data_IF_880494072410
#
_entry.id   IF_880494072410
#
_cell.length_a   1.000
_cell.length_b   1.000
_cell.length_c   1.000
_cell.angle_alpha   90.00
_cell.angle_beta   90.00
_cell.angle_gamma   90.00
#
_symmetry.space_group_name_H-M   'P 1'
#
loop_
_entity.id
_entity.type
_entity.pdbx_description
1 polymer ?
#
# COMPACT_ATOMS: atom_id res chain seq x y z
N UNK A 1 -1.06 -7.14 -6.82
CA UNK A 1 -2.48 -6.55 -5.95
C UNK A 1 -2.26 -5.65 -6.18
N UNK A 2 -3.21 -5.07 -6.98
CA UNK A 2 -3.38 -3.55 -6.96
C UNK A 2 -4.73 -3.24 -5.86
N UNK A 3 -4.64 -3.01 -5.13
CA UNK A 3 -5.55 -2.21 -4.18
C UNK A 3 -6.37 -1.05 -4.15
N UNK A 4 -7.48 -1.12 -4.37
CA UNK A 4 -8.45 0.37 -4.49
C UNK A 4 -8.41 0.59 -5.37
N UNK A 5 -8.92 0.18 -6.64
CA UNK A 5 -9.27 0.60 -7.85
C UNK A 5 -11.15 0.37 -7.45
N UNK A 6 -11.53 1.11 -8.50
CA UNK A 6 -12.78 1.50 -8.84
C UNK A 6 -13.33 0.37 -9.67
N UNK A 7 -14.01 -0.71 -8.63
CA UNK A 7 -14.70 -1.48 -9.80
C UNK A 7 -15.81 -1.24 -10.74
N UNK A 8 -16.38 -1.19 -11.77
CA UNK A 8 -17.04 -0.74 -12.70
C UNK A 8 -17.55 -1.62 -13.85
N UNK A 9 -19.22 -2.33 -13.81
CA UNK A 9 -19.47 -2.77 -15.04
C UNK A 9 -19.91 -2.22 -16.34
N UNK A 10 -19.13 -0.82 -16.56
CA UNK A 10 -18.73 -0.44 -17.75
C UNK A 10 -17.92 -1.13 -18.58
N UNK A 11 -18.10 -1.28 -19.92
CA UNK A 11 -17.85 -2.25 -20.78
C UNK A 11 -16.16 -1.60 -20.94
N UNK A 12 -15.01 -2.23 -20.40
CA UNK A 12 -13.43 -2.18 -20.64
C UNK A 12 -13.30 -3.16 -21.20
N UNK A 13 -12.82 -2.65 -22.80
CA UNK A 13 -12.10 -3.42 -23.52
C UNK A 13 -10.53 -2.76 -23.80
N UNK A 14 -9.93 -3.84 -24.71
CA UNK A 14 -8.33 -3.34 -25.20
C UNK A 14 -8.68 -2.29 -26.31
N UNK A 15 -7.60 -1.54 -25.91
CA UNK A 15 -8.01 0.36 -26.38
C UNK A 15 -8.39 0.82 -25.26
N UNK A 16 -9.67 0.36 -24.57
CA UNK A 16 -9.51 1.25 -23.24
C UNK A 16 -9.02 2.41 -22.61
N UNK A 17 -8.28 1.46 -22.26
CA UNK A 17 -6.68 1.30 -20.93
C UNK A 17 -6.08 3.35 -21.26
N UNK A 18 -5.83 3.65 -20.41
CA UNK A 18 -5.60 4.91 -20.23
C UNK A 18 -6.78 6.10 -20.37
N UNK A 19 -7.88 5.89 -21.03
CA UNK A 19 -9.21 7.03 -21.05
C UNK A 19 -9.89 7.06 -19.66
N UNK A 20 -10.50 7.99 -19.74
CA UNK A 20 -11.38 8.38 -18.92
C UNK A 20 -12.23 7.63 -18.43
N UNK A 21 -12.87 7.34 -16.83
CA UNK A 21 -13.48 6.87 -16.38
C UNK A 21 -14.89 8.24 -15.55
N UNK A 22 -16.05 8.52 -15.88
CA UNK A 22 -16.81 9.68 -15.98
C UNK A 22 -17.71 9.47 -15.02
N UNK A 23 -18.14 10.28 -14.15
CA UNK A 23 -19.65 10.23 -13.60
C UNK A 23 -21.08 10.46 -14.69
N UNK A 24 -21.78 10.48 -14.32
CA UNK A 24 -23.35 11.00 -14.71
C UNK A 24 -22.90 12.11 -15.17
N UNK A 25 -22.40 13.27 -14.28
CA UNK A 25 -22.45 14.67 -14.50
C UNK A 25 -20.92 14.55 -15.49
N UNK A 26 -20.22 14.10 -16.07
CA UNK A 26 -19.12 14.04 -16.61
C UNK A 26 -17.99 13.99 -15.88
N UNK A 27 -17.59 14.37 -14.62
CA UNK A 27 -16.50 14.30 -14.27
C UNK A 27 -15.77 13.13 -14.24
N UNK A 28 -14.61 13.71 -13.88
CA UNK A 28 -13.00 12.30 -14.00
C UNK A 28 -13.39 11.83 -13.04
N UNK A 29 -13.60 10.73 -12.61
CA UNK A 29 -13.32 9.82 -11.20
C UNK A 29 -12.17 8.62 -11.70
N UNK A 30 -12.07 8.40 -12.51
CA UNK A 30 -10.77 7.20 -12.86
C UNK A 30 -10.42 7.22 -14.07
N UNK A 31 -8.93 5.93 -14.10
CA UNK A 31 -8.59 6.11 -15.29
C UNK A 31 -8.49 4.42 -15.59
N UNK A 32 -8.78 4.03 -16.86
CA UNK A 32 -9.34 2.86 -17.49
C UNK A 32 -7.89 2.06 -17.01
N UNK A 33 -7.59 0.66 -16.73
CA UNK A 33 -6.66 0.38 -16.81
C UNK A 33 -6.96 -1.45 -16.84
N UNK A 34 -7.68 -1.90 -15.96
CA UNK A 34 -7.87 -3.70 -16.29
C UNK A 34 -9.39 -4.05 -16.41
N UNK A 35 -8.92 -5.09 -16.86
CA UNK A 35 -10.43 -6.33 -16.34
C UNK A 35 -9.84 -7.23 -16.08
N UNK A 36 -10.74 -8.07 -15.37
CA UNK A 36 -11.04 -9.44 -14.90
C UNK A 36 -11.28 -10.24 -15.99
N UNK A 37 -10.51 -11.37 -16.71
CA UNK A 37 -11.51 -12.25 -18.03
C UNK A 37 -9.94 -12.78 -18.24
N UNK A 38 -10.87 -14.32 -18.40
CA UNK A 38 -9.87 -15.51 -18.45
C UNK A 38 -10.07 -15.69 -20.25
N UNK A 39 -10.77 -14.78 -20.63
CA UNK A 39 -10.55 -15.19 -22.17
C UNK A 39 -10.15 -13.70 -23.19
N UNK A 40 -9.12 -12.76 -22.03
CA UNK A 40 -8.93 -11.29 -22.50
C UNK A 40 -9.81 -10.63 -23.41
N UNK A 41 -11.48 -10.87 -22.61
CA UNK A 41 -12.41 -9.81 -23.51
C UNK A 41 -12.99 -10.06 -22.20
N UNK A 42 -13.80 -8.50 -22.22
CA UNK A 42 -15.03 -8.04 -21.14
C UNK A 42 -15.70 -8.98 -20.62
N UNK A 43 -15.27 -9.26 -19.34
CA UNK A 43 -16.54 -10.19 -18.71
C UNK A 43 -17.54 -9.75 -18.10
N UNK A 44 -18.20 -8.34 -17.47
CA UNK A 44 -18.87 -7.87 -17.39
C UNK A 44 -17.90 -7.28 -15.90
N UNK A 45 -16.73 -7.02 -15.84
CA UNK A 45 -16.40 -6.70 -14.52
C UNK A 45 -14.83 -5.96 -15.46
N UNK A 46 -14.98 -4.21 -15.16
CA UNK A 46 -13.45 -3.67 -15.17
C UNK A 46 -12.85 -2.88 -14.00
N UNK A 47 -11.88 -2.44 -13.60
CA UNK A 47 -11.26 -1.70 -13.20
C UNK A 47 -10.62 -0.18 -13.58
N UNK A 48 -10.30 0.69 -12.50
CA UNK A 48 -10.24 2.39 -13.00
C UNK A 48 -9.43 2.51 -12.01
N UNK A 49 -8.42 3.23 -12.26
CA UNK A 49 -7.14 3.96 -11.01
C UNK A 49 -7.81 5.13 -10.57
N UNK A 50 -8.38 5.15 -9.50
CA UNK A 50 -9.25 6.10 -8.65
C UNK A 50 -8.24 7.76 -9.17
N UNK A 51 -9.14 8.69 -9.77
CA UNK A 51 -8.78 10.15 -10.21
C UNK A 51 -7.57 11.07 -9.14
N UNK A 52 -7.94 10.54 -7.90
CA UNK A 52 -7.20 11.49 -6.62
C UNK A 52 -5.73 10.58 -6.51
N UNK A 53 -5.66 9.70 -6.87
CA UNK A 53 -4.64 8.95 -7.07
C UNK A 53 -3.46 9.16 -8.06
N UNK A 54 -4.31 8.81 -9.33
CA UNK A 54 -3.37 9.65 -10.99
C UNK A 54 -3.12 10.76 -10.47
N UNK A 55 -4.28 11.91 -10.26
CA UNK A 55 -3.19 13.09 -9.94
C UNK A 55 -2.07 13.55 -9.18
N UNK A 56 -1.86 13.00 -8.05
CA UNK A 56 -1.09 12.82 -7.48
C UNK A 56 0.36 12.07 -7.78
N UNK A 57 0.09 11.41 -8.78
CA UNK A 57 1.34 10.68 -9.23
C UNK A 57 1.70 11.29 -10.26
N UNK A 58 0.52 12.17 -11.06
CA UNK A 58 0.89 12.91 -12.23
C UNK A 58 1.55 14.36 -12.06
N UNK A 59 1.36 15.09 -10.94
CA UNK A 59 1.72 16.08 -10.52
C UNK A 59 3.19 15.30 -9.94
N UNK A 60 3.69 14.82 -9.45
CA UNK A 60 5.08 14.33 -8.87
C UNK A 60 6.07 14.47 -10.25
N UNK A 61 5.26 13.62 -11.14
CA UNK A 61 5.98 12.92 -12.78
C UNK A 61 6.33 14.75 -13.17
N UNK A 62 5.24 15.86 -13.13
CA UNK A 62 5.37 17.20 -13.98
C UNK A 62 5.86 17.64 -13.31
N UNK A 63 6.27 18.06 -11.96
CA UNK A 63 7.64 18.32 -11.00
C UNK A 63 9.10 17.77 -11.20
N UNK A 64 8.72 17.05 -12.09
CA UNK A 64 10.33 16.33 -12.49
C UNK A 64 10.93 15.44 -11.25
N UNK A 65 9.66 14.82 -10.32
CA UNK A 65 10.21 14.07 -9.26
C UNK A 65 10.07 12.33 -9.79
N UNK A 66 10.31 11.44 -9.16
CA UNK A 66 10.35 10.50 -9.24
C UNK A 66 9.13 9.60 -7.98
N UNK A 67 7.77 8.96 -8.73
CA UNK A 67 6.51 9.06 -7.99
C UNK A 67 6.72 8.15 -7.02
N UNK A 68 6.51 8.45 -5.74
CA UNK A 68 6.72 7.87 -4.65
C UNK A 68 4.80 7.82 -3.84
N UNK A 69 4.95 7.05 -3.16
CA UNK A 69 3.55 6.64 -2.52
C UNK A 69 4.08 6.83 -1.23
N UNK A 70 2.85 7.45 -0.33
CA UNK A 70 2.80 7.51 1.20
C UNK A 70 2.68 6.38 1.69
N UNK A 71 3.18 5.98 2.72
CA UNK A 71 2.83 4.86 3.70
C UNK A 71 3.05 5.12 5.13
N UNK A 72 2.30 4.20 5.94
CA UNK A 72 2.43 4.21 7.24
C UNK A 72 3.83 3.10 7.51
N UNK A 73 4.10 2.22 7.22
CA UNK A 73 4.44 1.23 7.37
C UNK A 73 4.70 0.04 8.01
N UNK A 74 3.11 -0.16 8.38
CA UNK A 74 2.58 -1.64 8.70
C UNK A 74 1.74 -3.05 7.87
N UNK A 75 1.74 -3.85 8.31
CA UNK A 75 0.91 -4.62 8.00
C UNK A 75 -0.61 -4.45 8.53
N UNK A 76 -1.17 -4.75 7.31
CA UNK A 76 -2.77 -4.76 7.88
C UNK A 76 -3.63 -6.10 7.38
N UNK A 77 -4.86 -5.74 8.21
CA UNK A 77 -5.81 -6.96 7.99
C UNK A 77 -7.29 -5.92 8.33
N UNK A 78 -7.96 -6.53 7.40
CA UNK A 78 -9.46 -6.08 7.78
C UNK A 78 -10.09 -6.37 9.01
N UNK A 79 -10.26 -5.71 9.94
CA UNK A 79 -11.44 -6.05 11.14
C UNK A 79 -13.28 -6.31 10.26
N UNK A 80 -13.61 -7.13 10.46
CA UNK A 80 -15.59 -7.40 10.19
C UNK A 80 -15.87 -7.75 11.30
N UNK A 81 -17.73 -7.61 11.67
CA UNK A 81 -18.13 -8.27 12.21
C UNK A 81 -17.82 -9.71 12.49
N UNK A 82 -17.67 -10.43 11.55
CA UNK A 82 -16.87 -12.26 12.16
C UNK A 82 -16.12 -12.24 12.68
N UNK A 83 -15.32 -11.94 12.67
CA UNK A 83 -13.73 -12.06 12.51
C UNK A 83 -13.36 -11.60 14.19
N UNK A 84 -14.20 -9.77 14.60
CA UNK A 84 -14.26 -9.55 15.79
C UNK A 84 -15.32 -10.21 16.61
N UNK A 85 -15.85 -10.68 16.35
CA UNK A 85 -17.01 -11.49 17.51
C UNK A 85 -15.75 -12.83 17.48
N UNK A 86 -15.28 -13.58 16.72
CA UNK A 86 -14.48 -14.94 16.82
C UNK A 86 -12.98 -14.94 17.64
N UNK A 87 -12.43 -13.37 16.79
CA UNK A 87 -11.23 -13.28 18.38
C UNK A 87 -11.54 -12.35 19.49
N UNK A 88 -12.61 -11.77 19.70
CA UNK A 88 -12.49 -11.21 20.87
C UNK A 88 -12.13 -9.52 20.92
N UNK A 89 -12.44 -8.81 19.52
CA UNK A 89 -11.97 -7.79 19.17
C UNK A 89 -12.86 -6.64 19.98
N UNK A 90 -12.80 -5.71 20.11
CA UNK A 90 -13.26 -4.53 20.84
C UNK A 90 -14.38 -3.85 19.87
N UNK A 91 -13.47 -4.07 18.93
CA UNK A 91 -14.47 -3.21 17.69
C UNK A 91 -15.05 -3.97 16.42
N UNK A 92 -15.81 -3.88 15.41
CA UNK A 92 -16.51 -4.49 14.70
C UNK A 92 -16.23 -4.21 12.79
N UNK A 93 -15.68 -3.21 13.03
CA UNK A 93 -14.58 -2.85 11.70
C UNK A 93 -13.45 -2.08 11.99
N UNK A 94 -12.50 -1.87 10.71
CA UNK A 94 -11.53 -1.13 10.74
C UNK A 94 -10.33 -1.95 10.31
N UNK A 95 -9.12 -1.36 10.48
CA UNK A 95 -7.37 -1.91 9.64
C UNK A 95 -6.81 -2.31 11.31
N UNK A 96 -6.92 -3.67 11.11
CA UNK A 96 -6.09 -4.08 12.14
C UNK A 96 -4.28 -4.20 11.83
N UNK A 97 -3.28 -3.87 12.53
CA UNK A 97 -1.84 -3.82 12.49
C UNK A 97 -2.06 -4.87 13.03
N UNK A 98 -1.12 -6.08 11.90
CA UNK A 98 -0.58 -6.94 12.11
C UNK A 98 1.12 -7.29 12.76
N UNK A 99 1.56 -6.22 11.62
CA UNK A 99 3.19 -5.88 12.11
C UNK A 99 3.28 -4.16 12.01
N UNK A 100 4.14 -3.66 12.66
CA UNK A 100 4.66 -2.38 12.46
C UNK A 100 6.10 -2.60 11.69
N UNK A 101 6.98 -2.13 11.22
CA UNK A 101 8.04 -2.30 10.10
C UNK A 101 8.99 -1.30 10.87
N UNK A 102 10.27 -1.44 11.14
CA UNK A 102 10.99 -0.65 12.16
C UNK A 102 11.40 0.53 11.10
N UNK A 103 11.53 1.82 11.79
CA UNK A 103 12.19 2.79 10.91
C UNK A 103 10.89 3.50 10.27
N UNK A 104 9.84 3.32 10.41
CA UNK A 104 8.74 3.96 9.66
C UNK A 104 7.48 4.39 11.04
N UNK A 105 7.49 5.54 10.18
CA UNK A 105 6.01 6.82 10.65
C UNK A 105 5.29 6.10 11.24
N UNK A 106 4.92 4.71 11.30
CA UNK A 106 4.30 4.18 12.14
C UNK A 106 4.86 4.06 13.82
N UNK A 107 6.35 3.23 12.98
CA UNK A 107 6.64 3.18 14.84
C UNK A 107 7.45 4.18 15.20
N UNK A 108 7.80 5.34 14.57
CA UNK A 108 7.91 6.45 15.24
C UNK A 108 6.78 7.23 15.69
N UNK A 109 5.54 7.10 15.23
CA UNK A 109 4.61 7.89 16.14
C UNK A 109 3.79 6.72 17.59
N UNK A 110 4.56 5.38 17.75
CA UNK A 110 4.26 4.38 18.97
C UNK A 110 2.78 3.64 18.36
N UNK A 111 2.89 3.64 16.94
CA UNK A 111 1.72 2.09 16.95
C UNK A 111 2.39 1.08 17.22
N UNK A 112 1.43 0.35 17.02
CA UNK A 112 1.69 -1.42 17.50
C UNK A 112 0.24 -2.33 17.03
N UNK A 113 1.26 -3.55 17.11
CA UNK A 113 0.85 -4.73 16.83
C UNK A 113 -0.89 -4.99 17.66
N UNK A 114 -1.75 -5.08 17.27
CA UNK A 114 -2.96 -4.95 17.98
C UNK A 114 -3.39 -4.22 17.88
N UNK A 115 -3.32 -2.40 18.01
CA UNK A 115 -3.88 -1.40 17.14
C UNK A 115 -5.00 -2.19 16.07
N UNK A 116 -6.20 -1.36 16.49
CA UNK A 116 -7.09 -1.19 15.21
C UNK A 116 -7.26 0.05 15.19
N UNK A 117 -7.42 0.33 13.59
CA UNK A 117 -6.89 1.88 13.18
C UNK A 117 -8.63 2.05 12.62
N UNK A 118 -9.58 2.97 13.34
CA UNK A 118 -10.99 3.19 13.12
C UNK A 118 -11.14 4.42 12.39
N UNK A 119 -10.39 5.35 12.22
CA UNK A 119 -10.21 6.60 11.52
C UNK A 119 -9.62 7.22 11.18
N UNK A 120 -9.18 7.60 10.27
CA UNK A 120 -8.48 9.03 9.33
C UNK A 120 -8.64 9.79 8.93
N UNK A 121 -7.85 10.82 9.52
CA UNK A 121 -8.17 11.96 9.43
C UNK A 121 -9.82 12.71 10.11
N UNK A 122 -10.25 12.10 10.84
CA UNK A 122 -11.28 12.32 11.37
C UNK A 122 -12.55 11.49 10.50
N UNK A 123 -12.18 10.60 9.04
CA UNK A 123 -12.76 9.72 8.41
C UNK A 123 -13.54 8.57 9.12
N UNK A 124 -14.00 8.09 9.17
CA UNK A 124 -14.04 6.33 9.27
C UNK A 124 -13.50 5.51 8.35
N UNK A 125 -12.49 4.33 9.06
CA UNK A 125 -11.69 3.77 8.13
C UNK A 125 -12.79 2.22 8.71
N UNK A 126 -13.25 1.57 7.57
CA UNK A 126 -14.68 0.28 7.18
C UNK A 126 -13.36 -0.62 7.60
N UNK A 127 -12.17 -0.89 6.53
CA UNK A 127 -11.47 -1.74 6.11
C UNK A 127 -9.69 -1.21 6.07
N UNK A 128 -9.53 -2.03 6.13
CA UNK A 128 -7.39 -2.47 5.84
C UNK A 128 -7.61 -1.59 4.37
N UNK A 129 -8.56 -1.95 3.35
CA UNK A 129 -8.45 -1.71 2.06
C UNK A 129 -8.80 0.32 2.29
N UNK A 130 -9.34 0.52 2.78
CA UNK A 130 -10.18 2.33 2.81
C UNK A 130 -8.69 3.16 3.25
N UNK A 131 -8.06 2.24 4.34
CA UNK A 131 -6.93 2.69 5.25
C UNK A 131 -5.74 3.07 4.09
N UNK A 132 -5.78 2.09 3.06
CA UNK A 132 -4.70 2.11 2.22
C UNK A 132 -4.88 3.23 1.70
N UNK A 133 -6.14 3.73 0.59
CA UNK A 133 -6.29 4.24 0.21
C UNK A 133 -6.15 5.93 0.47
N UNK A 134 -6.88 6.01 1.72
CA UNK A 134 -6.76 7.33 2.52
C UNK A 134 -5.22 7.58 2.50
N UNK A 135 -4.36 7.12 3.04
CA UNK A 135 -2.57 6.88 3.13
C UNK A 135 -2.58 7.01 1.08
N UNK A 136 -2.32 6.98 0.58
CA UNK A 136 -2.22 6.67 -0.86
C UNK A 136 -2.67 7.99 -1.19
N UNK A 137 -3.74 8.66 -0.98
CA UNK A 137 -4.17 10.26 -1.31
C UNK A 137 -3.21 11.28 -0.88
N UNK A 138 -2.37 11.04 0.46
CA UNK A 138 -1.85 11.83 0.67
C UNK A 138 -0.40 11.28 -0.20
N UNK A 139 0.68 12.75 0.48
CA UNK A 139 2.28 12.89 0.16
C UNK A 139 3.01 12.32 1.52
N UNK A 140 4.30 11.94 0.49
CA UNK A 140 5.66 10.72 1.92
C UNK A 140 5.34 12.83 2.49
N UNK A 141 5.95 12.30 3.37
CA UNK A 141 6.31 13.88 4.78
C UNK A 141 4.63 14.68 5.54
N UNK A 142 3.18 13.97 4.92
CA UNK A 142 2.25 14.09 5.20
C UNK A 142 1.87 13.65 6.75
N UNK A 143 1.13 14.69 7.43
CA UNK A 143 0.95 14.29 8.98
C UNK A 143 -0.35 13.94 9.48
N UNK A 144 -0.89 12.65 9.46
CA UNK A 144 -2.20 12.66 9.93
C UNK A 144 -2.47 12.46 11.53
N UNK A 145 -3.69 12.21 11.71
CA UNK A 145 -4.07 11.90 12.63
C UNK A 145 -5.27 10.67 12.46
N UNK A 146 -4.81 9.72 13.59
CA UNK A 146 -5.34 7.95 13.07
C UNK A 146 -6.02 8.56 14.79
N UNK A 147 -7.38 7.93 14.76
CA UNK A 147 -7.92 6.99 15.76
C UNK A 147 -7.87 5.58 15.61
N UNK A 148 -7.29 5.40 17.18
CA UNK A 148 -6.71 4.02 16.77
C UNK A 148 -7.76 3.33 18.27
N UNK A 149 -8.22 2.27 17.87
CA UNK A 149 -8.41 1.21 19.56
C UNK A 149 -7.47 0.00 19.74
N UNK A 150 -6.91 0.68 21.12
CA UNK A 150 -5.48 -0.71 21.65
C UNK A 150 -6.88 -0.71 22.99
N UNK A 151 -6.60 -1.92 22.95
CA UNK A 151 -7.29 -3.22 23.77
C UNK A 151 -8.49 -2.30 24.55
N UNK A 152 -8.99 -1.96 23.87
CA UNK A 152 -10.74 -1.33 24.18
C UNK A 152 -10.31 0.35 24.23
N UNK A 153 -9.34 1.04 24.60
CA UNK A 153 -8.98 2.07 24.25
C UNK A 153 -9.30 2.71 23.32
N UNK A 154 -9.62 3.88 22.91
CA UNK A 154 -9.50 4.89 21.82
C UNK A 154 -8.66 5.65 22.43
N UNK A 155 -7.59 5.96 21.56
CA UNK A 155 -6.19 6.86 21.44
C UNK A 155 -6.27 7.57 19.87
N UNK A 156 -5.73 8.20 20.15
CA UNK A 156 -5.33 9.96 18.86
C UNK A 156 -4.09 9.54 18.80
N UNK A 157 -3.46 9.40 17.73
CA UNK A 157 -1.74 9.12 17.11
C UNK A 157 -1.73 9.85 16.06
N UNK A 158 -0.69 10.93 16.24
CA UNK A 158 -0.35 11.99 14.79
C UNK A 158 0.68 10.43 14.30
N UNK A 159 0.71 10.80 13.15
CA UNK A 159 1.79 9.93 12.31
C UNK A 159 2.21 10.83 10.56
N UNK A 160 3.75 10.82 10.73
CA UNK A 160 4.12 10.99 9.19
C UNK A 160 4.31 10.18 8.73
N UNK A 161 3.98 10.11 7.38
CA UNK A 161 3.50 9.58 6.26
C UNK A 161 5.36 9.54 5.82
N UNK A 162 5.43 8.24 5.38
CA UNK A 162 7.20 7.83 4.88
C UNK A 162 6.92 7.53 3.45
N UNK A 163 7.91 7.28 2.76
CA UNK A 163 7.62 6.86 1.40
C UNK A 163 8.52 5.31 1.27
N UNK A 164 7.74 4.81 -0.09
CA UNK A 164 8.14 3.48 -0.28
C UNK A 164 8.87 3.03 -0.66
N UNK A 165 9.64 4.33 -1.25
CA UNK A 165 10.93 4.54 -1.58
C UNK A 165 12.32 4.28 -0.48
N UNK A 166 12.04 4.14 0.69
CA UNK A 166 12.44 3.60 1.85
C UNK A 166 12.47 2.43 2.36
N UNK A 167 10.85 2.09 1.76
CA UNK A 167 11.17 0.60 2.36
C UNK A 167 11.85 -0.08 1.22
N UNK A 168 12.23 0.48 -0.24
CA UNK A 168 12.90 -0.33 -1.67
C UNK A 168 14.06 -0.64 -1.12
N UNK A 169 14.99 0.64 -0.19
CA UNK A 169 16.12 1.00 0.03
C UNK A 169 16.50 -0.32 0.97
N UNK A 170 15.78 -0.15 2.32
CA UNK A 170 16.09 -1.17 3.27
C UNK A 170 16.38 -2.73 2.45
N UNK A 171 14.77 -3.01 1.67
CA UNK A 171 15.08 -4.41 1.58
C UNK A 171 16.39 -4.57 0.34
N UNK A 172 16.72 -3.64 -0.64
CA UNK A 172 17.86 -4.20 -1.52
C UNK A 172 19.07 -3.64 -0.41
N UNK A 173 19.11 -3.13 0.48
CA UNK A 173 20.63 -3.22 1.72
C UNK A 173 20.61 -4.99 2.07
N UNK A 174 19.42 -5.23 2.15
CA UNK A 174 19.53 -6.47 3.03
C UNK A 174 19.66 -7.51 1.93
N UNK A 175 19.07 -7.48 0.50
CA UNK A 175 19.88 -8.59 -0.29
C UNK A 175 20.54 -8.82 -0.93
N UNK A 176 21.06 -7.55 -0.43
CA UNK A 176 22.47 -7.18 -0.90
C UNK A 176 23.56 -7.88 0.29
N UNK A 177 23.51 -7.58 1.26
CA UNK A 177 24.30 -8.12 2.34
C UNK A 177 23.86 -9.66 2.42
N UNK A 178 23.04 -10.07 2.46
CA UNK A 178 22.47 -11.68 1.90
C UNK A 178 23.46 -12.34 1.00
N UNK A 179 23.66 -10.93 -0.50
CA UNK A 179 24.44 -11.92 -1.64
C UNK A 179 25.75 -11.53 -1.27
N UNK A 180 26.56 -10.57 -0.29
CA UNK A 180 27.45 -10.88 -0.21
C UNK A 180 27.90 -11.96 0.74
N UNK A 181 27.34 -12.26 1.56
CA UNK A 181 27.36 -13.63 2.81
C UNK A 181 27.53 -14.87 2.10
N UNK A 182 26.72 -15.00 1.05
CA UNK A 182 26.79 -16.14 -0.34
C UNK A 182 27.94 -16.34 -0.80
N UNK A 183 28.83 -14.75 -1.02
CA UNK A 183 29.65 -15.16 -1.78
C UNK A 183 30.94 -15.25 -1.07
N UNK A 184 31.09 -14.99 -0.30
CA UNK A 184 32.01 -15.02 1.22
C UNK A 184 32.09 -16.25 1.38
N UNK A 185 30.93 -17.38 1.61
CA UNK A 185 30.88 -18.36 1.74
C UNK A 185 30.71 -19.47 0.58
N UNK A 186 30.61 -19.33 -0.71
CA UNK A 186 30.67 -20.25 -1.65
C UNK A 186 31.82 -19.74 -2.80
N UNK A 187 32.36 -18.02 -2.81
CA UNK A 187 33.06 -18.11 -3.52
C UNK A 187 34.49 -18.33 -3.41
N UNK A 188 34.81 -19.00 -2.35
CA UNK A 188 36.27 -19.54 -1.87
C UNK A 188 36.50 -20.49 -2.98
N UNK A 189 36.58 -20.80 -4.00
CA UNK A 189 36.81 -22.29 -4.58
C UNK A 189 37.18 -22.13 -6.26
N UNK A 190 38.33 -21.32 -6.90
CA UNK A 190 38.67 -21.86 -7.81
C UNK A 190 40.62 -21.54 -7.35
N UNK A 191 41.47 -21.94 -7.43
CA UNK A 191 42.83 -22.19 -7.24
C UNK A 191 43.75 -22.30 -8.18
N UNK A 192 44.10 -21.83 -8.56
CA UNK A 192 44.67 -21.88 -9.88
C UNK A 192 45.34 -22.98 -9.99
N UNK A 193 45.75 -23.71 -10.99
CA UNK A 193 46.84 -24.56 -11.70
C UNK A 193 47.11 -23.93 -12.74
N UNK A 194 48.50 -23.21 -12.51
CA UNK A 194 49.54 -23.12 -13.01
C UNK A 194 49.83 -24.44 -14.11
N UNK A 195 50.04 -24.07 -14.89
CA UNK A 195 50.55 -25.16 -15.79
C UNK A 195 52.08 -24.45 -15.83
N UNK A 196 53.10 -25.70 -16.08
CA UNK A 196 54.32 -25.55 -16.13
C UNK A 196 54.69 -27.08 -17.21
N UNK A 197 55.10 -27.05 -17.92
CA UNK A 197 56.29 -27.19 -19.09
C UNK A 197 55.70 -27.06 -20.33
#
# INVERSE_FOLDING_TARGET
>A
IYPNMIQTDAAINPGNSGGALVDADGKLIGINTLITSYSGNYSGVGFAIPVNYAVNIAQQIIDGKTPTHAQLGVSLSTVNAQNAQRYGLPVDSGAYIAAVNSGSGAAEAGLQEGDIITKFDGNNVESASDLMLDVRSKNPGDKVTLEVNRNGETKQVEVTLGSDESAQGASTQQNNAQESLLERLFGGGSGSSENAA
#
